data_IF_161321926605
#
_entry.id   IF_161321926605
#
_cell.length_a   1.000
_cell.length_b   1.000
_cell.length_c   1.000
_cell.angle_alpha   90.00
_cell.angle_beta   90.00
_cell.angle_gamma   90.00
#
_symmetry.space_group_name_H-M   'P 1'
#
loop_
_entity.id
_entity.type
_entity.pdbx_description
1 polymer ?
#
# COMPACT_ATOMS: atom_id res chain seq x y z
N UNK A 1 -30.87 -31.24 12.95
CA UNK A 1 -30.40 -32.87 12.83
C UNK A 1 -28.84 -33.03 12.20
N UNK A 2 -27.50 -33.10 13.46
CA UNK A 2 -26.41 -33.16 13.42
C UNK A 2 -25.31 -32.35 12.95
N UNK A 3 -24.90 -31.54 14.39
CA UNK A 3 -23.10 -31.52 14.34
C UNK A 3 -22.88 -30.58 13.30
N UNK A 4 -21.72 -29.68 13.95
CA UNK A 4 -20.49 -29.68 15.51
C UNK A 4 -20.18 -28.49 15.08
N UNK A 5 -20.10 -27.78 16.69
CA UNK A 5 -19.20 -26.65 17.12
C UNK A 5 -17.52 -26.18 16.46
N UNK A 6 -17.12 -25.03 15.68
CA UNK A 6 -15.96 -25.02 15.93
C UNK A 6 -16.41 -24.17 17.53
N UNK A 7 -15.43 -24.56 18.73
CA UNK A 7 -15.30 -23.39 19.95
C UNK A 7 -14.00 -22.82 19.48
N UNK A 8 -13.67 -21.61 19.05
CA UNK A 8 -12.73 -21.03 19.72
C UNK A 8 -13.28 -19.62 19.50
N UNK A 9 -13.61 -19.74 21.16
CA UNK A 9 -14.02 -18.09 21.38
C UNK A 9 -12.75 -17.29 21.62
N UNK A 10 -12.26 -16.67 20.28
CA UNK A 10 -11.11 -15.38 19.93
C UNK A 10 -12.66 -14.32 20.72
N UNK A 11 -11.75 -13.76 21.30
CA UNK A 11 -12.04 -12.02 21.80
C UNK A 11 -12.51 -11.33 20.85
N UNK A 12 -12.56 -11.43 19.38
CA UNK A 12 -12.57 -10.46 18.50
C UNK A 12 -13.81 -9.26 18.70
N UNK A 13 -13.59 -8.11 18.94
CA UNK A 13 -14.07 -6.94 18.92
C UNK A 13 -14.36 -6.28 17.22
N UNK A 14 -15.78 -6.82 16.83
CA UNK A 14 -15.30 -6.15 15.42
C UNK A 14 -16.28 -5.01 15.49
N UNK A 15 -15.40 -4.08 14.93
CA UNK A 15 -15.43 -2.59 15.13
C UNK A 15 -16.15 -2.28 13.38
N UNK A 16 -17.34 -2.20 13.21
CA UNK A 16 -18.03 -1.63 11.70
C UNK A 16 -18.24 0.22 12.41
N UNK A 17 -17.25 0.59 11.35
CA UNK A 17 -17.12 2.20 11.52
C UNK A 17 -16.80 2.91 9.98
N UNK A 18 -17.83 3.66 9.47
CA UNK A 18 -17.51 4.41 8.53
C UNK A 18 -16.07 5.06 8.47
N UNK A 19 -15.16 4.75 7.16
CA UNK A 19 -13.39 5.28 7.42
C UNK A 19 -13.42 6.75 7.71
N UNK A 20 -14.35 7.27 7.14
CA UNK A 20 -13.92 9.24 7.59
C UNK A 20 -14.70 9.18 9.28
N UNK A 21 -14.88 8.83 9.92
CA UNK A 21 -15.12 8.51 11.19
C UNK A 21 -14.48 7.90 12.18
N UNK A 22 -13.97 6.77 11.69
CA UNK A 22 -13.23 5.84 11.98
C UNK A 22 -11.76 6.40 12.37
N UNK A 23 -11.45 6.71 14.00
CA UNK A 23 -9.88 6.87 14.21
C UNK A 23 -9.39 6.00 14.67
N UNK A 24 -9.08 5.10 13.58
CA UNK A 24 -8.20 4.19 13.66
C UNK A 24 -6.79 3.97 14.90
N UNK A 25 -6.34 5.15 14.75
CA UNK A 25 -5.46 5.04 15.67
C UNK A 25 -6.05 4.95 16.96
N UNK A 26 -7.14 5.99 17.45
CA UNK A 26 -7.74 6.09 18.87
C UNK A 26 -8.57 4.62 18.67
N UNK A 27 -9.43 3.69 17.72
CA UNK A 27 -9.62 2.29 18.14
C UNK A 27 -8.74 1.60 18.69
N UNK A 28 -6.97 1.68 18.16
CA UNK A 28 -6.01 0.64 18.43
C UNK A 28 -5.26 1.14 19.95
N UNK A 29 -5.38 2.88 19.92
CA UNK A 29 -4.76 3.07 21.39
C UNK A 29 -5.72 2.71 22.67
N UNK A 30 -7.05 2.47 21.87
CA UNK A 30 -7.98 1.67 23.45
C UNK A 30 -7.48 0.28 23.63
N UNK A 31 -6.65 -0.20 23.14
CA UNK A 31 -6.48 -1.61 23.14
C UNK A 31 -5.56 -2.01 24.71
N UNK A 32 -6.16 -2.70 25.56
CA UNK A 32 -4.96 -2.54 27.14
C UNK A 32 -3.87 -3.49 27.09
N UNK A 33 -3.31 -3.63 25.76
CA UNK A 33 -1.73 -4.40 25.80
C UNK A 33 -1.67 -5.36 25.11
N UNK A 34 -2.80 -5.76 24.09
CA UNK A 34 -2.95 -7.15 23.41
C UNK A 34 -2.35 -7.05 22.10
N UNK A 35 -1.66 -8.17 21.45
CA UNK A 35 -1.37 -8.00 19.69
C UNK A 35 -2.62 -7.83 19.12
N UNK A 36 -2.63 -6.76 18.73
CA UNK A 36 -3.79 -6.61 17.18
C UNK A 36 -2.93 -6.98 15.64
N UNK A 37 -4.18 -7.52 15.29
CA UNK A 37 -3.60 -7.88 14.22
C UNK A 37 -5.04 -6.88 12.99
N UNK A 38 -4.44 -6.11 12.33
CA UNK A 38 -5.11 -4.84 11.17
C UNK A 38 -5.22 -6.22 9.83
N UNK A 39 -6.33 -6.12 9.35
CA UNK A 39 -6.43 -6.70 8.21
C UNK A 39 -7.22 -5.96 7.55
N UNK A 40 -7.47 -5.54 5.96
CA UNK A 40 -8.36 -4.60 5.74
C UNK A 40 -8.10 -4.84 4.16
N UNK A 41 -9.85 -4.93 3.20
CA UNK A 41 -9.70 -4.77 2.02
C UNK A 41 -11.17 -4.51 2.50
N UNK A 42 -12.20 -3.16 1.28
CA UNK A 42 -11.30 -1.96 1.11
C UNK A 42 -11.03 -0.72 1.96
N UNK A 43 -9.99 -0.50 2.28
CA UNK A 43 -10.06 0.60 3.38
C UNK A 43 -9.25 1.67 2.60
N UNK A 44 -10.17 2.37 2.06
CA UNK A 44 -10.30 3.43 1.10
C UNK A 44 -9.68 4.81 1.60
N UNK A 45 -9.08 5.71 0.10
CA UNK A 45 -8.22 6.60 0.57
C UNK A 45 -7.21 6.80 1.29
N UNK A 46 -7.09 7.65 2.16
CA UNK A 46 -5.80 8.07 3.48
C UNK A 46 -6.28 6.68 4.51
N UNK A 47 -6.70 5.65 4.73
CA UNK A 47 -7.09 4.76 5.36
C UNK A 47 -6.47 3.69 5.71
N UNK A 48 -5.73 3.21 4.86
CA UNK A 48 -4.80 2.28 4.35
C UNK A 48 -3.78 3.09 5.02
N UNK A 49 -3.39 4.26 5.22
CA UNK A 49 -2.04 5.21 5.67
C UNK A 49 -2.18 5.21 6.92
N UNK A 50 -3.55 5.58 7.51
CA UNK A 50 -3.89 5.42 9.22
C UNK A 50 -3.46 4.21 9.72
N UNK A 51 -4.51 2.85 9.17
CA UNK A 51 -3.79 1.62 9.62
C UNK A 51 -2.51 1.26 9.50
N UNK A 52 -1.33 1.65 8.66
CA UNK A 52 0.17 1.84 8.82
C UNK A 52 0.39 2.43 9.97
N UNK A 53 0.21 3.95 10.01
CA UNK A 53 0.55 4.91 10.82
C UNK A 53 0.24 4.08 12.40
N UNK A 54 -0.97 3.62 12.93
CA UNK A 54 -1.48 2.89 13.99
C UNK A 54 -0.65 1.69 13.76
N UNK A 55 0.00 0.95 13.08
CA UNK A 55 0.72 -0.44 13.12
C UNK A 55 2.37 0.44 13.54
N UNK A 56 2.94 0.98 13.15
CA UNK A 56 3.88 2.21 13.43
C UNK A 56 3.90 2.37 15.02
N UNK A 57 2.86 3.55 15.44
CA UNK A 57 2.94 3.48 16.81
C UNK A 57 2.76 2.61 17.81
N UNK A 58 2.01 1.66 17.41
CA UNK A 58 1.94 0.27 18.46
C UNK A 58 3.43 -0.44 18.61
N UNK A 59 4.07 -0.29 17.22
CA UNK A 59 5.16 -1.43 17.18
C UNK A 59 5.14 -2.69 16.45
N UNK A 60 5.98 -3.89 16.18
CA UNK A 60 6.03 -4.88 15.73
C UNK A 60 5.92 -5.97 16.90
N UNK A 61 5.71 -5.66 17.90
CA UNK A 61 5.73 -6.57 19.39
C UNK A 61 4.15 -6.91 19.50
N UNK A 62 3.77 -5.76 19.19
CA UNK A 62 1.71 -5.53 19.27
C UNK A 62 1.03 -5.49 17.99
N UNK A 63 1.31 -4.88 16.83
CA UNK A 63 0.80 -5.07 15.96
C UNK A 63 1.35 -5.91 14.84
N UNK A 64 0.37 -6.64 13.93
CA UNK A 64 0.62 -7.27 12.43
C UNK A 64 -0.59 -6.75 11.76
N UNK A 65 -0.49 -6.67 9.78
CA UNK A 65 -0.93 -6.21 9.21
C UNK A 65 -1.07 -6.72 7.88
N UNK A 66 -2.17 -6.77 7.16
CA UNK A 66 -2.61 -7.29 6.07
C UNK A 66 -3.48 -6.46 5.54
N UNK A 67 -3.05 -5.78 4.67
CA UNK A 67 -3.55 -4.52 4.10
C UNK A 67 -3.29 -4.49 2.15
N UNK A 68 -4.60 -4.91 1.85
CA UNK A 68 -4.84 -4.67 0.25
C UNK A 68 -5.40 -3.27 -0.23
N UNK A 69 -4.44 -2.23 -0.25
CA UNK A 69 -4.98 -1.16 -1.05
C UNK A 69 -5.48 -1.22 -2.23
N UNK A 70 -6.53 -0.38 -2.23
CA UNK A 70 -6.76 -0.04 -3.71
C UNK A 70 -7.60 1.32 -4.09
N UNK A 71 -7.44 2.46 -3.11
CA UNK A 71 -7.91 3.95 -3.53
C UNK A 71 -6.74 4.86 -3.75
N UNK A 72 -5.26 4.84 -4.69
CA UNK A 72 -4.21 5.28 -4.75
C UNK A 72 -4.50 6.65 -5.30
N UNK A 73 -5.44 6.76 -6.47
CA UNK A 73 -5.99 8.02 -6.60
C UNK A 73 -6.47 8.99 -5.46
N UNK A 74 -6.97 8.65 -4.11
CA UNK A 74 -7.73 9.47 -3.39
C UNK A 74 -6.52 9.47 -2.31
N UNK A 75 -5.65 9.42 -2.38
CA UNK A 75 -4.59 9.24 -1.05
C UNK A 75 -4.17 11.10 -0.99
N UNK A 76 -4.07 11.48 -0.33
CA UNK A 76 -4.02 12.99 0.37
C UNK A 76 -2.11 12.63 0.73
N UNK A 77 -1.38 13.53 0.37
CA UNK A 77 0.08 13.74 0.75
C UNK A 77 0.16 13.97 1.87
N UNK A 78 -0.43 14.64 2.52
CA UNK A 78 -0.59 14.35 3.79
C UNK A 78 -0.45 13.84 5.24
N UNK A 79 -1.66 12.84 4.74
CA UNK A 79 -1.64 11.58 5.10
C UNK A 79 -1.43 10.51 5.00
N UNK A 80 -0.40 10.47 3.51
CA UNK A 80 0.94 9.54 3.17
C UNK A 80 1.58 9.06 4.02
N UNK A 81 1.53 7.64 4.47
CA UNK A 81 2.39 7.12 5.64
C UNK A 81 3.93 6.73 4.78
N UNK A 82 4.20 7.04 3.53
CA UNK A 82 5.44 6.52 2.89
C UNK A 82 6.04 8.18 2.42
N UNK A 83 5.76 9.20 3.14
CA UNK A 83 6.24 10.44 2.23
C UNK A 83 8.06 10.34 2.31
N UNK A 84 8.29 10.07 3.71
CA UNK A 84 9.79 10.47 3.88
C UNK A 84 10.47 9.38 2.51
N UNK A 85 9.95 8.15 2.23
CA UNK A 85 10.94 7.70 1.53
C UNK A 85 10.49 7.95 0.02
N UNK A 86 8.96 8.45 -0.61
CA UNK A 86 9.11 9.46 -1.73
C UNK A 86 10.49 10.67 -1.97
N UNK A 87 10.52 11.58 -0.60
CA UNK A 87 10.75 12.62 -0.76
C UNK A 87 12.62 12.48 -0.86
N UNK A 88 12.89 10.95 -0.42
CA UNK A 88 14.42 10.61 -0.34
C UNK A 88 14.85 10.19 -1.74
N UNK A 89 13.53 10.03 -2.89
CA UNK A 89 14.05 9.65 -4.05
C UNK A 89 13.39 10.80 -5.08
N UNK A 90 13.40 12.12 -4.35
CA UNK A 90 13.11 13.34 -5.36
C UNK A 90 11.76 13.39 -5.81
N UNK A 91 10.81 12.53 -4.96
CA UNK A 91 9.36 12.69 -5.55
C UNK A 91 8.70 13.34 -4.39
N UNK A 92 8.59 14.78 -4.86
CA UNK A 92 7.64 15.54 -3.68
C UNK A 92 5.84 15.53 -3.76
N UNK A 93 5.59 16.52 -3.43
CA UNK A 93 3.76 16.79 -3.59
C UNK A 93 3.52 16.51 -5.07
N UNK A 94 3.75 17.69 -6.13
CA UNK A 94 3.63 17.79 -7.10
C UNK A 94 4.37 16.86 -8.34
N UNK A 95 4.90 15.52 -7.45
CA UNK A 95 5.26 14.43 -8.34
C UNK A 95 4.35 13.10 -8.07
N UNK A 96 3.73 13.40 -6.79
CA UNK A 96 2.93 12.43 -6.10
C UNK A 96 1.46 12.60 -6.92
N UNK A 97 1.06 13.74 -6.78
CA UNK A 97 -0.15 14.42 -7.57
C UNK A 97 0.11 13.45 -8.95
N UNK A 98 0.87 13.33 -10.11
CA UNK A 98 1.72 12.61 -11.16
C UNK A 98 1.26 11.55 -10.91
N UNK A 99 2.25 10.83 -10.11
CA UNK A 99 1.69 9.76 -9.53
C UNK A 99 0.07 8.60 -9.80
N UNK A 100 0.03 9.26 -8.98
CA UNK A 100 -1.39 9.30 -8.75
C UNK A 100 -2.71 9.49 -9.70
N UNK A 101 -2.55 10.75 -11.04
CA UNK A 101 -3.01 10.56 -11.79
C UNK A 101 -2.47 9.52 -12.81
N UNK A 102 -1.36 9.11 -12.77
CA UNK A 102 -0.80 7.59 -13.37
C UNK A 102 -2.02 6.77 -13.02
N UNK A 103 -1.95 6.60 -11.49
CA UNK A 103 -2.74 5.17 -11.16
C UNK A 103 -3.90 5.70 -11.94
N UNK A 104 -4.58 6.59 -11.97
CA UNK A 104 -6.16 6.90 -12.26
C UNK A 104 -6.40 6.39 -13.67
N UNK A 105 -5.74 7.08 -14.61
CA UNK A 105 -5.14 6.75 -15.61
C UNK A 105 -5.35 5.13 -16.60
N UNK A 106 -4.42 4.69 -15.26
CA UNK A 106 -4.37 3.23 -15.93
C UNK A 106 -5.53 2.42 -14.79
N UNK A 107 -6.19 3.14 -14.42
CA UNK A 107 -7.66 2.16 -14.15
C UNK A 107 -8.70 2.57 -15.41
N UNK A 108 -8.75 3.35 -16.49
CA UNK A 108 -9.50 3.63 -16.66
C UNK A 108 -9.25 2.89 -18.03
N UNK A 109 -10.58 1.99 -18.25
CA UNK A 109 -11.30 1.28 -19.67
C UNK A 109 -11.12 1.27 -20.84
N UNK A 110 -11.22 2.52 -21.15
CA UNK A 110 -10.67 2.53 -22.42
C UNK A 110 -9.54 3.62 -22.71
N UNK A 111 -8.72 3.05 -23.44
CA UNK A 111 -7.44 3.91 -24.04
C UNK A 111 -7.27 5.05 -24.07
N UNK A 112 -8.09 6.05 -24.53
CA UNK A 112 -8.57 7.43 -24.88
C UNK A 112 -8.36 8.01 -23.40
N UNK A 113 -8.97 6.82 -22.73
CA UNK A 113 -8.82 8.02 -20.77
C UNK A 113 -8.21 7.94 -20.44
N UNK A 114 -6.60 7.56 -21.33
CA UNK A 114 -5.47 7.20 -20.37
C UNK A 114 -4.23 8.43 -21.15
N UNK A 115 -5.31 9.03 -21.82
CA UNK A 115 -4.84 10.45 -22.02
C UNK A 115 -3.68 12.15 -21.70
N UNK A 116 -3.37 11.59 -20.52
CA UNK A 116 -3.19 12.67 -18.99
C UNK A 116 -1.53 12.50 -18.93
N UNK A 117 -1.19 11.93 -19.50
CA UNK A 117 0.68 12.57 -19.39
C UNK A 117 0.78 14.04 -20.57
N UNK A 118 -0.35 14.09 -20.44
CA UNK A 118 0.22 15.78 -21.44
C UNK A 118 1.01 17.18 -20.50
N UNK A 119 2.32 16.40 -20.75
CA UNK A 119 3.25 17.25 -20.24
C UNK A 119 4.65 16.71 -21.23
N UNK A 120 4.75 17.28 -22.79
CA UNK A 120 5.95 17.26 -23.27
C UNK A 120 6.24 15.86 -24.20
N UNK A 121 5.89 16.20 -25.30
CA UNK A 121 6.43 15.00 -26.79
C UNK A 121 6.22 13.46 -26.46
N UNK A 122 5.55 12.95 -25.75
CA UNK A 122 5.16 12.02 -25.23
C UNK A 122 3.76 11.43 -25.69
N UNK A 123 3.27 10.83 -27.26
CA UNK A 123 2.18 10.68 -27.23
C UNK A 123 1.26 9.34 -26.49
N UNK A 124 0.16 9.68 -27.00
CA UNK A 124 -0.67 7.87 -26.31
C UNK A 124 -0.33 7.00 -25.72
N UNK A 125 -0.07 7.04 -24.39
CA UNK A 125 0.67 5.88 -24.32
C UNK A 125 -0.14 4.13 -24.39
N UNK A 126 0.32 3.35 -25.12
CA UNK A 126 0.25 2.03 -25.37
C UNK A 126 -0.47 1.42 -24.12
N UNK A 127 -1.01 -0.04 -24.41
CA UNK A 127 -1.71 -0.75 -23.57
C UNK A 127 -0.37 -0.96 -22.62
N UNK A 128 0.87 -1.49 -23.09
CA UNK A 128 1.87 -2.42 -22.52
C UNK A 128 2.52 -1.10 -21.61
N UNK A 129 2.50 -0.16 -22.25
CA UNK A 129 3.06 0.67 -21.73
C UNK A 129 2.29 1.55 -20.24
N UNK A 130 0.90 1.72 -20.35
CA UNK A 130 -0.18 1.99 -19.66
C UNK A 130 0.01 1.06 -18.74
N UNK A 131 0.20 0.00 -18.91
CA UNK A 131 0.23 -1.53 -17.91
C UNK A 131 1.44 -1.28 -17.00
N UNK A 132 2.46 -0.80 -17.53
CA UNK A 132 4.24 -1.11 -17.38
C UNK A 132 4.03 0.35 -15.90
N UNK A 133 3.59 1.26 -16.60
CA UNK A 133 3.57 2.62 -15.83
C UNK A 133 2.69 2.93 -14.68
N UNK A 134 1.30 2.04 -14.77
CA UNK A 134 0.01 1.79 -13.69
C UNK A 134 1.11 0.90 -12.38
N UNK A 135 2.09 -0.07 -13.02
CA UNK A 135 2.51 -1.49 -11.84
C UNK A 135 2.94 -0.54 -11.24
N UNK A 136 4.07 0.36 -11.79
CA UNK A 136 5.40 1.14 -11.32
C UNK A 136 4.86 2.50 -10.28
N UNK A 137 3.80 2.75 -10.94
CA UNK A 137 3.11 4.02 -9.92
C UNK A 137 2.87 3.46 -8.58
N UNK A 138 1.66 2.21 -8.65
CA UNK A 138 0.86 1.86 -7.38
C UNK A 138 2.13 1.07 -6.88
N UNK A 139 3.19 -0.02 -7.36
CA UNK A 139 4.54 -0.45 -6.48
C UNK A 139 5.43 0.76 -6.10
N UNK A 140 5.75 1.63 -6.47
CA UNK A 140 6.13 2.21 -5.62
C UNK A 140 5.66 3.22 -4.68
N UNK A 141 4.12 3.98 -4.32
CA UNK A 141 3.28 3.87 -3.15
C UNK A 141 3.06 2.62 -2.35
N UNK A 142 3.35 1.31 -2.35
CA UNK A 142 3.29 0.27 -1.29
C UNK A 142 4.98 0.05 -1.30
N UNK A 143 6.01 0.22 -1.79
CA UNK A 143 7.02 0.63 -1.42
C UNK A 143 7.41 1.71 0.07
N UNK A 144 6.28 2.89 -0.50
CA UNK A 144 6.38 3.88 0.78
C UNK A 144 6.21 3.27 2.19
N UNK A 145 5.32 2.50 2.01
CA UNK A 145 4.49 2.33 3.02
C UNK A 145 5.27 1.18 3.68
N UNK A 146 5.62 0.31 3.01
CA UNK A 146 6.47 -0.86 3.07
C UNK A 146 7.72 -0.42 3.79
N UNK A 147 8.21 1.22 3.84
CA UNK A 147 9.65 1.49 3.74
C UNK A 147 9.13 2.31 5.48
N UNK A 148 7.92 2.93 5.45
CA UNK A 148 7.71 3.34 6.94
C UNK A 148 7.50 2.35 8.30
N UNK A 149 7.10 0.94 7.48
CA UNK A 149 7.03 -0.55 8.05
C UNK A 149 8.18 -1.07 8.86
N UNK A 150 8.89 -0.64 7.90
CA UNK A 150 10.31 -1.47 7.99
C UNK A 150 11.24 -1.18 9.16
N UNK A 151 11.20 0.84 9.00
CA UNK A 151 12.19 1.84 9.41
C UNK A 151 11.53 1.54 11.09
N UNK A 152 10.44 1.40 11.26
CA UNK A 152 9.59 0.90 12.27
C UNK A 152 9.95 -1.02 12.95
N UNK A 153 10.66 -1.37 12.32
CA UNK A 153 11.17 -2.76 12.55
C UNK A 153 10.15 -3.89 12.56
N UNK A 154 9.47 -3.62 11.74
CA UNK A 154 8.69 -4.74 10.84
C UNK A 154 9.07 -5.32 10.04
N UNK A 155 8.97 -6.95 9.87
CA UNK A 155 9.43 -7.55 8.81
C UNK A 155 8.16 -7.58 7.57
N UNK A 156 8.28 -6.89 6.43
CA UNK A 156 7.66 -6.65 5.68
C UNK A 156 8.01 -6.98 4.22
N UNK A 157 6.60 -7.41 3.76
CA UNK A 157 6.60 -7.99 2.40
C UNK A 157 4.93 -7.37 1.80
N UNK A 158 5.68 -7.00 0.33
CA UNK A 158 4.38 -6.75 -0.61
C UNK A 158 4.80 -7.56 -1.70
N UNK A 159 3.50 -8.71 -1.87
CA UNK A 159 3.12 -9.39 -2.84
C UNK A 159 1.84 -9.22 -3.45
N UNK A 160 1.76 -10.04 -4.31
CA UNK A 160 0.93 -9.81 -5.79
C UNK A 160 -0.39 -11.18 -5.24
N UNK A 161 -1.19 -10.50 -5.02
CA UNK A 161 -2.72 -11.52 -4.93
C UNK A 161 -3.29 -11.89 -5.72
N UNK A 162 -3.25 -11.25 -7.01
CA UNK A 162 -4.28 -11.37 -8.48
C UNK A 162 -3.60 -10.86 -9.28
N UNK A 163 -3.86 -11.56 -10.38
CA UNK A 163 -3.51 -10.81 -12.05
C UNK A 163 -3.42 -9.38 -12.29
N UNK A 164 -3.23 -8.87 -12.86
CA UNK A 164 -3.12 -7.42 -13.57
C UNK A 164 -4.57 -7.06 -14.07
N UNK A 165 -5.15 -7.99 -14.84
CA UNK A 165 -5.80 -8.62 -15.42
C UNK A 165 -7.04 -8.71 -14.20
N UNK A 166 -7.42 -8.80 -13.29
CA UNK A 166 -7.92 -9.40 -12.17
C UNK A 166 -8.52 -8.01 -11.63
N UNK A 167 -6.87 -7.17 -10.69
CA UNK A 167 -7.28 -5.78 -10.73
C UNK A 167 -5.64 -5.31 -10.71
N UNK A 168 -5.78 -3.86 -11.08
CA UNK A 168 -5.09 -3.11 -11.31
C UNK A 168 -3.75 -2.79 -9.48
N UNK A 169 -5.01 -3.10 -8.73
CA UNK A 169 -4.60 -3.17 -7.28
C UNK A 169 -3.92 -4.03 -6.96
N UNK A 170 -3.56 -4.67 -7.41
CA UNK A 170 -2.90 -6.42 -6.74
C UNK A 170 -2.02 -6.68 -5.89
N UNK A 171 -1.77 -5.71 -4.92
CA UNK A 171 -0.73 -5.61 -3.91
C UNK A 171 -1.33 -6.15 -2.74
N UNK A 172 -0.58 -6.55 -2.01
CA UNK A 172 -1.11 -7.06 -0.62
C UNK A 172 0.62 -6.40 0.59
N UNK A 173 0.47 -5.86 1.10
CA UNK A 173 1.11 -5.41 2.32
C UNK A 173 1.03 -6.25 3.80
N UNK A 174 1.80 -7.16 3.79
CA UNK A 174 1.84 -8.13 5.09
C UNK A 174 2.81 -7.52 5.87
N UNK A 175 2.89 -7.34 7.28
CA UNK A 175 3.50 -6.73 8.21
C UNK A 175 3.71 -7.26 9.58
N UNK A 176 4.55 -8.39 9.92
CA UNK A 176 4.63 -8.76 11.21
C UNK A 176 5.75 -8.68 12.22
N UNK A 177 5.69 -9.12 13.35
CA UNK A 177 7.11 -9.13 14.09
C UNK A 177 8.68 -9.81 13.17
N UNK A 178 9.15 -9.38 13.51
CA UNK A 178 10.45 -9.63 12.35
C UNK A 178 10.92 -10.95 13.57
N UNK A 179 10.90 -12.39 12.83
CA UNK A 179 11.70 -13.29 13.65
C UNK A 179 13.38 -12.87 14.22
N UNK A 180 13.43 -12.88 15.39
CA UNK A 180 14.62 -13.34 15.84
C UNK A 180 14.65 -14.51 16.06
N UNK A 181 15.48 -15.34 15.01
CA UNK A 181 16.04 -15.08 13.81
C UNK A 181 15.75 -14.92 12.61
N UNK A 182 15.86 -13.95 11.44
CA UNK A 182 15.03 -13.49 10.08
C UNK A 182 15.21 -14.49 9.70
N UNK A 183 13.94 -15.29 9.34
CA UNK A 183 13.13 -16.06 8.65
C UNK A 183 13.15 -15.42 7.16
N UNK A 184 14.04 -16.70 6.47
CA UNK A 184 13.68 -16.11 5.28
C UNK A 184 12.21 -15.68 4.20
N UNK A 185 11.66 -15.07 3.78
CA UNK A 185 10.23 -14.96 3.78
C UNK A 185 9.71 -15.82 2.49
N UNK A 186 8.71 -16.55 3.05
CA UNK A 186 7.81 -17.49 2.55
C UNK A 186 7.92 -17.47 0.93
N UNK A 187 7.99 -18.26 -0.03
CA UNK A 187 8.44 -18.12 -1.58
C UNK A 187 6.68 -17.54 -2.10
N UNK A 188 6.84 -16.22 -2.23
CA UNK A 188 5.60 -15.66 -2.90
C UNK A 188 6.52 -15.37 -3.73
N UNK A 189 5.64 -14.73 -4.96
CA UNK A 189 6.13 -14.50 -6.26
C UNK A 189 5.92 -12.69 -6.23
N UNK A 190 7.60 -12.24 -5.49
CA UNK A 190 8.24 -10.95 -5.70
C UNK A 190 8.32 -11.35 -6.98
N UNK A 191 7.73 -9.95 -7.73
CA UNK A 191 8.53 -9.91 -9.15
C UNK A 191 9.63 -8.53 -9.00
N UNK A 192 10.98 -9.52 -9.02
CA UNK A 192 11.78 -8.79 -8.72
C UNK A 192 11.79 -7.96 -10.01
N UNK A 193 10.98 -6.73 -10.38
CA UNK A 193 10.82 -5.86 -11.23
C UNK A 193 11.97 -4.65 -10.27
N UNK A 194 13.29 -4.57 -10.57
CA UNK A 194 14.06 -3.81 -9.69
C UNK A 194 13.13 -2.26 -10.56
N UNK A 195 13.17 -0.84 -9.51
CA UNK A 195 12.54 -0.13 -10.41
C UNK A 195 13.79 0.96 -10.86
N UNK A 196 14.84 0.08 -11.36
CA UNK A 196 15.93 -0.09 -12.22
C UNK A 196 15.67 0.29 -13.63
N UNK A 197 14.19 0.11 -14.17
CA UNK A 197 14.20 0.59 -15.45
C UNK A 197 13.03 1.71 -15.61
N UNK A 198 12.62 2.35 -14.65
CA UNK A 198 11.86 3.67 -14.61
C UNK A 198 13.13 4.80 -13.56
N UNK A 199 14.38 4.65 -14.20
CA UNK A 199 14.97 6.18 -13.88
C UNK A 199 14.04 7.13 -13.59
N UNK A 200 13.70 7.71 -12.08
CA UNK A 200 12.82 8.74 -11.81
C UNK A 200 13.84 9.91 -11.93
N UNK A 201 14.21 10.12 -13.31
CA UNK A 201 15.24 11.36 -13.93
C UNK A 201 14.84 12.30 -12.76
N UNK A 202 15.88 12.60 -11.73
CA UNK A 202 15.53 13.72 -10.98
C UNK A 202 17.34 14.40 -11.31
N UNK A 203 17.02 15.17 -12.50
CA UNK A 203 17.81 15.65 -13.29
C UNK A 203 18.14 16.84 -11.94
N UNK A 204 19.19 16.43 -11.36
CA UNK A 204 19.98 17.57 -10.26
C UNK A 204 21.38 18.08 -11.23
N UNK A 205 20.72 19.17 -11.88
CA UNK A 205 21.76 19.96 -12.41
C UNK A 205 22.68 20.41 -11.92
N UNK A 206 23.85 20.64 -11.27
CA UNK A 206 25.00 21.38 -10.52
C UNK A 206 24.15 22.42 -9.72
#
# INVERSE_FOLDING_TARGET
DRRRAPTTTYNDAHIVADVEKCDIEAVVGATGGEKILLVAKHLCGSASDAAVRAAVKLGPRRASLVLAPCCHPQIAWETYAGRAWLEGHGIGVEAFGVLRDVVRATRAPRPEDRLFLRSGDRGTLDARESRRVGVVARRAIEEGRRRALVDAGFAVQVVRYAPFEVTPDRFVLIAVEAPTPPRPPPAFVVDDAPLTGCALHTDKIL
#
